data_IF_971112212097
#
_entry.id   IF_971112212097
#
_cell.length_a   1.000
_cell.length_b   1.000
_cell.length_c   1.000
_cell.angle_alpha   90.00
_cell.angle_beta   90.00
_cell.angle_gamma   90.00
#
_symmetry.space_group_name_H-M   'P 1'
#
loop_
_entity.id
_entity.type
_entity.pdbx_description
1 polymer ?
#
# COMPACT_ATOMS: atom_id res chain seq x y z
N UNK A 1 -18.07 13.16 11.20
CA UNK A 1 -17.52 14.24 10.85
C UNK A 1 -16.17 12.63 9.55
N UNK A 2 -16.54 12.90 8.31
CA UNK A 2 -15.85 12.63 7.76
C UNK A 2 -14.24 12.91 7.47
N UNK A 3 -13.22 12.12 7.24
CA UNK A 3 -11.96 12.69 7.79
C UNK A 3 -11.10 11.53 7.06
N UNK A 4 -9.43 12.09 6.70
CA UNK A 4 -9.00 11.22 5.81
C UNK A 4 -8.48 10.08 6.66
N UNK A 5 -9.00 8.60 6.65
CA UNK A 5 -8.10 7.90 7.35
C UNK A 5 -7.04 7.44 6.91
N UNK A 6 -6.63 7.53 5.23
CA UNK A 6 -4.96 7.37 5.38
C UNK A 6 -3.95 8.33 5.79
N UNK A 7 -4.44 9.78 6.05
CA UNK A 7 -3.83 10.83 7.18
C UNK A 7 -3.38 9.82 8.32
N UNK A 8 -4.50 9.89 9.29
CA UNK A 8 -4.69 9.61 10.31
C UNK A 8 -3.36 8.40 10.68
N UNK A 9 -3.25 7.11 9.48
CA UNK A 9 -2.93 5.56 9.39
C UNK A 9 -1.14 6.39 9.29
N UNK A 10 -0.91 7.44 8.57
CA UNK A 10 -0.06 7.69 7.83
C UNK A 10 0.96 8.24 9.06
N UNK A 11 0.41 9.69 9.71
CA UNK A 11 0.83 10.22 11.06
C UNK A 11 0.99 9.45 12.04
N UNK A 12 0.15 8.44 12.40
CA UNK A 12 0.39 7.04 13.46
C UNK A 12 1.92 6.45 13.29
N UNK A 13 2.15 5.85 11.74
CA UNK A 13 3.11 5.51 11.49
C UNK A 13 4.38 5.89 11.33
N UNK A 14 5.08 7.21 11.05
CA UNK A 14 5.69 8.27 11.36
C UNK A 14 6.56 8.42 12.50
N UNK A 15 5.13 8.40 13.55
CA UNK A 15 5.60 8.33 14.67
C UNK A 15 5.92 6.97 15.63
N UNK A 16 5.74 5.79 14.43
CA UNK A 16 5.88 4.60 15.33
C UNK A 16 5.16 3.78 16.49
N UNK A 17 4.04 4.54 16.05
CA UNK A 17 2.50 3.62 16.86
C UNK A 17 1.52 2.94 16.22
N UNK A 18 1.38 2.24 17.33
CA UNK A 18 0.50 1.21 17.90
C UNK A 18 -0.60 1.54 17.36
N UNK A 19 -1.96 1.00 16.85
CA UNK A 19 -3.44 1.82 17.26
C UNK A 19 -3.74 1.72 18.59
N UNK A 20 -3.43 0.79 19.42
CA UNK A 20 -3.81 1.09 21.08
C UNK A 20 -2.85 2.31 21.35
N UNK A 21 -1.36 2.53 21.40
CA UNK A 21 -0.75 3.96 21.74
C UNK A 21 -1.13 5.19 21.38
N UNK A 22 -2.00 5.45 19.54
CA UNK A 22 -2.28 6.20 19.23
C UNK A 22 -3.83 6.26 20.65
N UNK A 23 -4.62 5.21 20.56
CA UNK A 23 -6.10 5.37 21.44
C UNK A 23 -5.60 6.22 22.50
N UNK A 24 -4.20 5.24 23.12
CA UNK A 24 -3.79 5.95 24.50
C UNK A 24 -3.70 7.25 24.76
N UNK A 25 -2.97 8.04 23.65
CA UNK A 25 -2.32 9.02 23.29
C UNK A 25 -3.58 10.14 23.33
N UNK A 26 -4.65 10.18 22.28
CA UNK A 26 -5.92 10.64 21.97
C UNK A 26 -7.02 10.70 22.68
N UNK A 27 -7.04 10.15 24.03
CA UNK A 27 -8.07 9.39 24.77
C UNK A 27 -9.19 8.63 24.48
N UNK A 28 -8.68 8.03 23.33
CA UNK A 28 -10.24 7.59 22.38
C UNK A 28 -10.15 5.48 22.53
N UNK A 29 -11.20 5.33 22.87
CA UNK A 29 -10.84 4.07 22.89
C UNK A 29 -10.22 3.54 21.38
N UNK A 30 -9.72 2.37 21.29
CA UNK A 30 -8.88 1.10 20.22
C UNK A 30 -9.85 1.49 19.26
N UNK A 31 -11.16 0.89 19.32
CA UNK A 31 -12.46 0.54 18.40
C UNK A 31 -12.91 1.84 18.02
N UNK A 32 -12.50 2.74 18.40
CA UNK A 32 -12.57 4.73 17.44
C UNK A 32 -11.63 4.30 16.41
N UNK A 33 -10.33 4.19 17.01
CA UNK A 33 -9.02 4.67 16.46
C UNK A 33 -9.25 3.34 15.03
N UNK A 34 -9.72 2.12 15.24
CA UNK A 34 -10.04 1.61 13.91
C UNK A 34 -11.16 1.89 13.52
N UNK A 35 -12.03 2.08 13.69
CA UNK A 35 -13.23 2.70 12.48
C UNK A 35 -12.32 3.90 12.01
N UNK A 36 -11.60 5.02 12.68
CA UNK A 36 -11.25 5.93 11.94
C UNK A 36 -10.31 5.78 10.85
N UNK A 37 -9.40 4.91 11.40
CA UNK A 37 -8.37 4.23 10.13
C UNK A 37 -8.83 3.28 8.78
N UNK A 38 -10.47 2.62 9.46
CA UNK A 38 -11.21 1.72 8.42
C UNK A 38 -11.71 2.44 7.61
N UNK A 39 -13.28 3.65 8.13
CA UNK A 39 -14.04 4.42 8.09
C UNK A 39 -14.24 5.40 7.57
N UNK A 40 -13.02 6.27 8.41
CA UNK A 40 -13.05 7.49 8.04
C UNK A 40 -13.65 8.69 8.63
N UNK A 41 -14.56 7.69 9.58
CA UNK A 41 -15.71 8.28 10.19
C UNK A 41 -15.19 8.60 11.76
N UNK A 42 -15.32 10.01 12.39
CA UNK A 42 -15.29 10.36 13.93
C UNK A 42 -16.07 11.29 14.13
N UNK A 43 -16.46 11.29 15.53
CA UNK A 43 -17.21 12.77 16.04
C UNK A 43 -16.38 13.89 16.54
N UNK A 44 -16.41 14.84 16.25
CA UNK A 44 -15.84 16.33 16.58
C UNK A 44 -14.78 16.13 17.47
N UNK A 45 -15.28 15.72 18.72
CA UNK A 45 -14.10 15.51 19.28
C UNK A 45 -13.03 14.72 19.22
N UNK A 46 -13.29 13.66 18.90
CA UNK A 46 -12.42 12.48 18.53
C UNK A 46 -11.45 13.33 17.05
N UNK A 47 -12.26 14.22 15.79
CA UNK A 47 -11.29 14.92 15.28
C UNK A 47 -10.38 15.91 16.35
N UNK A 48 -11.04 16.96 16.74
CA UNK A 48 -10.43 17.75 18.07
C UNK A 48 -8.99 16.57 18.67
N UNK A 49 -9.40 15.51 19.27
CA UNK A 49 -7.95 15.17 19.85
C UNK A 49 -6.94 14.78 18.86
N UNK A 50 -7.59 14.15 18.03
CA UNK A 50 -6.40 13.73 17.04
C UNK A 50 -5.90 14.94 16.48
N UNK A 51 -6.56 16.02 16.20
CA UNK A 51 -5.31 17.37 16.21
C UNK A 51 -4.70 17.43 17.06
N UNK A 52 -4.91 17.06 18.16
CA UNK A 52 -4.17 18.08 19.43
C UNK A 52 -2.74 17.44 19.56
N UNK A 53 -2.88 15.58 19.68
CA UNK A 53 -2.17 14.77 19.57
C UNK A 53 -1.39 14.14 18.06
N UNK A 54 -1.68 15.48 17.34
CA UNK A 54 -0.50 15.58 16.54
C UNK A 54 -0.07 16.66 15.87
N UNK A 55 -0.55 17.43 16.56
CA UNK A 55 -0.11 18.87 16.58
C UNK A 55 -0.19 19.40 15.28
N UNK A 56 -1.73 19.20 14.30
CA UNK A 56 -1.94 19.32 13.50
C UNK A 56 -3.11 20.35 13.46
N UNK A 57 -3.43 21.63 12.63
CA UNK A 57 -4.97 21.91 12.29
C UNK A 57 -6.08 20.74 11.60
N UNK A 58 -7.20 21.27 11.99
CA UNK A 58 -8.42 19.72 11.28
C UNK A 58 -8.37 20.27 9.72
N UNK A 59 -7.75 21.51 9.26
CA UNK A 59 -8.08 21.13 7.66
C UNK A 59 -7.03 19.95 7.36
N UNK A 60 -5.78 19.63 8.07
CA UNK A 60 -4.88 18.73 7.56
C UNK A 60 -5.28 17.56 7.40
N UNK A 61 -6.09 17.33 8.58
CA UNK A 61 -6.97 15.71 9.06
C UNK A 61 -8.37 15.31 7.92
N UNK A 62 -8.98 16.57 7.03
CA UNK A 62 -9.86 16.55 6.45
C UNK A 62 -9.73 16.35 5.24
N UNK A 63 -8.57 17.48 4.87
CA UNK A 63 -8.10 18.12 3.36
C UNK A 63 -6.53 17.12 3.63
N UNK A 64 -6.66 15.95 2.66
CA UNK A 64 -5.43 15.32 1.25
C UNK A 64 -5.89 14.33 0.76
N UNK A 65 -6.97 14.87 -0.21
CA UNK A 65 -7.17 13.65 -1.01
C UNK A 65 -5.97 13.05 -2.09
N UNK A 66 -4.64 13.74 -1.88
CA UNK A 66 -3.87 12.56 -3.09
C UNK A 66 -1.92 12.74 -2.92
N UNK A 67 -1.53 12.58 -1.58
CA UNK A 67 -0.26 12.98 -1.43
C UNK A 67 0.19 11.47 -1.60
N UNK A 68 -0.37 10.33 -1.44
CA UNK A 68 0.61 9.05 -0.65
C UNK A 68 0.10 7.98 -2.30
N UNK A 69 -0.46 7.89 -2.57
CA UNK A 69 -0.46 6.73 -3.79
C UNK A 69 0.35 6.45 -4.71
N UNK A 70 1.43 7.04 -4.62
CA UNK A 70 2.38 7.18 -5.88
C UNK A 70 3.82 5.88 -5.42
N UNK A 71 4.38 5.60 -4.19
CA UNK A 71 5.75 5.40 -4.20
C UNK A 71 5.68 3.40 -3.61
N UNK A 72 4.80 2.75 -3.39
CA UNK A 72 5.02 1.31 -3.16
C UNK A 72 4.59 0.50 -4.27
N UNK A 73 3.92 0.32 -5.07
CA UNK A 73 3.11 -0.52 -6.02
C UNK A 73 4.29 -0.11 -7.29
N UNK A 74 5.23 0.34 -7.60
CA UNK A 74 6.24 0.46 -8.63
C UNK A 74 7.33 -0.87 -8.49
N UNK A 75 7.63 -1.28 -7.51
CA UNK A 75 8.97 -1.98 -7.60
C UNK A 75 9.01 -3.29 -6.99
N UNK A 76 7.86 -4.19 -6.77
CA UNK A 76 7.16 -5.09 -6.91
C UNK A 76 7.01 -5.42 -8.09
N UNK A 77 6.20 -4.91 -8.60
CA UNK A 77 5.44 -5.29 -10.16
C UNK A 77 6.69 -5.14 -11.34
N UNK A 78 7.11 -4.66 -10.99
CA UNK A 78 8.94 -4.37 -12.26
C UNK A 78 9.24 -5.63 -12.14
N UNK A 79 9.74 -6.45 -11.17
CA UNK A 79 10.27 -7.57 -10.84
C UNK A 79 10.00 -8.89 -11.54
N UNK A 80 8.13 -8.84 -11.02
CA UNK A 80 7.53 -9.74 -11.65
C UNK A 80 7.80 -9.59 -13.35
N UNK A 81 7.31 -8.72 -14.01
CA UNK A 81 7.51 -8.94 -15.42
C UNK A 81 9.08 -9.44 -15.75
N UNK A 82 9.72 -8.75 -15.64
CA UNK A 82 11.43 -8.96 -16.15
C UNK A 82 11.42 -10.69 -16.09
N UNK A 83 11.20 -11.07 -14.54
CA UNK A 83 11.21 -12.63 -14.51
C UNK A 83 10.14 -13.57 -15.47
N UNK A 84 8.93 -12.78 -15.79
CA UNK A 84 8.32 -13.18 -17.03
C UNK A 84 8.84 -13.45 -18.21
N UNK A 85 9.00 -11.94 -18.61
CA UNK A 85 9.74 -12.04 -19.66
C UNK A 85 11.26 -13.01 -19.98
N UNK A 86 12.30 -13.49 -19.04
CA UNK A 86 12.98 -14.26 -19.01
C UNK A 86 12.77 -15.68 -19.29
N UNK A 87 11.72 -15.91 -18.69
CA UNK A 87 11.37 -17.60 -19.05
C UNK A 87 10.45 -17.94 -20.30
N UNK A 88 9.99 -17.04 -20.66
CA UNK A 88 9.04 -16.70 -22.33
C UNK A 88 10.05 -16.97 -23.71
N UNK A 89 11.60 -16.49 -22.93
CA UNK A 89 12.65 -16.30 -24.11
C UNK A 89 13.09 -17.64 -24.06
N UNK A 90 13.58 -18.27 -22.53
CA UNK A 90 14.05 -19.84 -22.51
C UNK A 90 13.50 -20.68 -23.29
N UNK A 91 11.97 -21.01 -23.61
CA UNK A 91 11.34 -21.59 -23.89
C UNK A 91 11.30 -21.69 -25.31
N UNK A 92 11.30 -20.59 -26.02
CA UNK A 92 11.13 -20.72 -27.53
C UNK A 92 12.81 -20.73 -27.87
N UNK A 93 13.67 -20.70 -27.68
CA UNK A 93 15.15 -20.82 -27.89
C UNK A 93 15.31 -22.55 -28.00
N UNK A 94 14.82 -23.21 -26.94
CA UNK A 94 14.86 -24.74 -26.54
C UNK A 94 13.98 -25.68 -27.86
N UNK A 95 12.85 -24.93 -27.81
CA UNK A 95 11.71 -25.61 -28.56
C UNK A 95 12.06 -25.83 -30.31
N UNK A 96 13.16 -24.49 -30.90
CA UNK A 96 14.15 -24.64 -32.09
C UNK A 96 14.83 -25.47 -32.53
N UNK A 97 16.18 -25.68 -31.30
CA UNK A 97 16.54 -26.65 -31.75
C UNK A 97 16.49 -28.29 -31.71
N UNK A 98 15.55 -28.43 -30.62
CA UNK A 98 14.85 -29.70 -30.82
C UNK A 98 13.89 -30.26 -31.96
N UNK A 99 13.46 -28.83 -32.63
CA UNK A 99 12.57 -29.25 -33.93
C UNK A 99 13.26 -29.70 -35.25
N UNK A 100 14.77 -28.50 -35.01
CA UNK A 100 15.73 -28.42 -35.92
C UNK A 100 16.37 -30.12 -36.34
N UNK A 101 16.88 -30.80 -34.90
CA UNK A 101 17.43 -32.18 -34.88
C UNK A 101 16.69 -33.22 -35.40
N UNK A 102 15.42 -32.75 -34.80
CA UNK A 102 14.01 -33.77 -35.63
C UNK A 102 13.89 -34.04 -37.18
N UNK A 103 14.14 -32.79 -37.72
CA UNK A 103 13.74 -32.32 -39.48
C UNK A 103 14.86 -33.59 -40.01
N UNK A 104 15.93 -32.86 -39.25
CA UNK A 104 17.30 -33.25 -39.60
C UNK A 104 17.24 -34.89 -40.26
N UNK A 105 17.21 -35.48 -38.55
CA UNK A 105 16.80 -36.76 -38.72
C UNK A 105 15.92 -37.84 -39.47
N UNK A 106 14.71 -36.89 -39.83
CA UNK A 106 13.51 -37.81 -41.06
C UNK A 106 14.15 -37.61 -42.47
N UNK A 107 15.19 -36.45 -42.65
CA UNK A 107 15.25 -36.32 -44.42
C UNK A 107 16.96 -37.05 -44.29
N UNK A 108 17.48 -37.88 -43.18
CA UNK A 108 18.54 -38.37 -44.03
C UNK A 108 18.42 -39.79 -43.37
#
# INVERSE_FOLDING_TARGET
MQINNNTVKLLRTEKSWTQQHLADASGVSLRTIQRVESDGTASKETVMSLCAVFEISQSKLIDLTDMFQSKENKEEKTVSYHLFLFTAILSLSVGSVIGAGLIYLIIR
#
